data_IF_288546105622
#
_entry.id   IF_288546105622
#
_cell.length_a   1.000
_cell.length_b   1.000
_cell.length_c   1.000
_cell.angle_alpha   90.00
_cell.angle_beta   90.00
_cell.angle_gamma   90.00
#
_symmetry.space_group_name_H-M   'P 1'
#
loop_
_entity.id
_entity.type
_entity.pdbx_description
1 polymer ?
#
# COMPACT_ATOMS: atom_id res chain seq x y z
N UNK A 1 -21.05 0.92 0.95
CA UNK A 1 -19.84 0.41 0.43
C UNK A 1 -19.45 2.36 0.09
N UNK A 2 -18.18 2.10 -0.09
CA UNK A 2 -17.67 3.81 -0.67
C UNK A 2 -16.29 3.46 -1.23
N UNK A 3 -16.19 3.97 -2.53
CA UNK A 3 -14.82 4.22 -3.09
C UNK A 3 -14.08 5.21 -2.76
N UNK A 4 -12.85 5.47 -2.87
CA UNK A 4 -11.91 6.64 -2.40
C UNK A 4 -11.16 6.04 -3.46
N UNK A 5 -10.45 7.32 -3.95
CA UNK A 5 -9.09 7.42 -5.14
C UNK A 5 -8.28 8.42 -4.60
N UNK A 6 -6.94 8.86 -4.60
CA UNK A 6 -6.06 9.90 -5.10
C UNK A 6 -5.33 9.26 -5.77
N UNK A 7 -4.22 10.28 -6.57
CA UNK A 7 -3.37 10.37 -7.18
C UNK A 7 -2.37 11.02 -6.35
N UNK A 8 -0.80 10.60 -6.59
CA UNK A 8 0.51 11.29 -6.13
C UNK A 8 1.40 11.26 -7.11
N UNK A 9 2.15 12.36 -7.28
CA UNK A 9 3.63 12.58 -8.35
C UNK A 9 4.51 12.68 -7.74
N UNK A 10 5.19 11.60 -7.97
CA UNK A 10 7.04 11.46 -7.08
C UNK A 10 7.80 11.71 -8.48
N UNK A 11 8.67 12.67 -8.03
CA UNK A 11 9.76 13.87 -9.04
C UNK A 11 10.98 12.83 -9.04
N UNK A 12 10.92 11.61 -9.07
CA UNK A 12 12.02 10.65 -9.23
C UNK A 12 11.51 9.84 -10.47
N UNK A 13 12.26 8.92 -11.01
CA UNK A 13 12.22 8.06 -12.39
C UNK A 13 11.01 6.83 -11.91
N UNK A 14 10.85 6.06 -12.93
CA UNK A 14 9.28 4.91 -12.09
C UNK A 14 10.76 4.06 -12.01
N UNK A 15 11.89 3.43 -12.34
CA UNK A 15 12.43 2.55 -11.58
C UNK A 15 13.29 3.09 -10.17
N UNK A 16 13.17 4.33 -10.32
CA UNK A 16 13.68 4.35 -8.86
C UNK A 16 12.68 4.71 -7.60
N UNK A 17 11.46 4.95 -8.19
CA UNK A 17 10.24 4.71 -7.43
C UNK A 17 9.59 3.55 -6.72
N UNK A 18 10.09 2.39 -7.88
CA UNK A 18 9.64 0.50 -7.93
C UNK A 18 10.24 0.29 -6.61
N UNK A 19 11.58 0.52 -6.82
CA UNK A 19 12.92 0.06 -6.33
C UNK A 19 12.39 0.29 -4.85
N UNK A 20 11.83 2.06 -4.03
CA UNK A 20 11.62 2.27 -2.88
C UNK A 20 10.28 1.87 -2.43
N UNK A 21 9.33 1.24 -3.41
CA UNK A 21 8.22 0.93 -2.99
C UNK A 21 8.61 -0.21 -2.46
N UNK A 22 9.27 -1.89 -2.94
CA UNK A 22 9.15 -2.88 -2.69
C UNK A 22 9.47 -2.62 -1.50
N UNK A 23 10.56 -2.01 -1.37
CA UNK A 23 10.91 -1.66 0.28
C UNK A 23 10.67 -0.72 1.40
N UNK A 24 9.48 -0.27 1.20
CA UNK A 24 9.09 0.60 2.20
C UNK A 24 8.45 0.45 3.27
N UNK A 25 8.72 -1.03 3.74
CA UNK A 25 7.89 -1.67 4.78
C UNK A 25 9.75 -2.48 5.67
N UNK A 26 10.18 -2.47 6.96
CA UNK A 26 9.31 -1.17 7.88
C UNK A 26 9.58 -0.07 7.73
N UNK A 27 9.32 0.66 7.88
CA UNK A 27 9.83 2.30 7.86
C UNK A 27 9.07 3.25 8.77
N UNK A 28 10.30 4.28 9.06
CA UNK A 28 9.97 5.02 10.62
C UNK A 28 8.94 5.97 10.00
N UNK A 29 8.36 6.03 9.01
CA UNK A 29 7.50 7.20 8.11
C UNK A 29 6.05 6.38 8.70
N UNK A 30 6.04 5.03 8.41
CA UNK A 30 4.80 4.47 8.52
C UNK A 30 4.90 3.74 9.71
N UNK A 31 4.91 3.92 10.75
CA UNK A 31 5.09 2.85 12.17
C UNK A 31 4.07 2.19 12.28
N UNK A 32 2.75 2.30 11.53
CA UNK A 32 1.31 1.47 11.31
C UNK A 32 1.56 0.24 10.73
N UNK A 33 2.62 0.11 9.75
CA UNK A 33 3.14 -1.37 9.24
C UNK A 33 4.21 -2.49 10.17
N UNK A 34 3.92 -3.33 10.95
CA UNK A 34 4.79 -3.27 12.09
C UNK A 34 5.51 -4.80 11.78
N UNK A 35 4.89 -5.47 10.22
CA UNK A 35 5.95 -6.53 9.92
C UNK A 35 5.66 -6.98 8.54
N UNK A 36 6.52 -7.45 7.75
CA UNK A 36 6.40 -7.43 6.75
C UNK A 36 6.77 -9.47 6.25
N UNK A 37 6.09 -9.95 5.93
CA UNK A 37 6.50 -11.34 5.39
C UNK A 37 6.06 -11.60 3.93
N UNK A 38 7.03 -12.04 3.28
CA UNK A 38 7.31 -12.23 1.96
C UNK A 38 6.73 -14.02 1.31
N UNK A 39 5.76 -13.93 1.36
CA UNK A 39 5.01 -15.68 1.08
C UNK A 39 5.53 -16.45 -0.34
N UNK A 40 5.61 -15.46 -1.37
CA UNK A 40 6.11 -16.27 -2.60
C UNK A 40 6.77 -14.99 -3.85
N UNK A 41 7.62 -15.12 -4.30
CA UNK A 41 8.04 -14.43 -5.47
C UNK A 41 8.28 -15.28 -6.99
N UNK A 42 7.44 -15.07 -7.76
CA UNK A 42 7.86 -15.59 -9.24
C UNK A 42 8.18 -14.59 -10.32
N UNK A 43 9.10 -15.12 -11.71
CA UNK A 43 9.02 -14.82 -12.44
C UNK A 43 8.02 -15.30 -13.06
N UNK A 44 6.81 -14.43 -14.48
CA UNK A 44 6.39 -15.15 -15.29
C UNK A 44 7.00 -15.64 -16.47
N UNK A 45 6.30 -16.35 -17.57
CA UNK A 45 6.78 -16.33 -19.02
C UNK A 45 7.21 -15.20 -19.77
N UNK A 46 6.47 -14.08 -19.35
CA UNK A 46 6.55 -12.46 -19.73
C UNK A 46 7.56 -11.82 -19.25
N UNK A 47 8.25 -12.75 -18.25
CA UNK A 47 9.51 -11.54 -17.56
C UNK A 47 9.14 -10.50 -16.41
N UNK A 48 7.89 -10.67 -15.49
CA UNK A 48 6.78 -10.05 -14.82
C UNK A 48 7.20 -10.45 -13.77
N UNK A 49 7.39 -9.68 -12.40
CA UNK A 49 7.98 -10.33 -11.06
C UNK A 49 6.54 -9.94 -10.43
N UNK A 50 5.85 -11.35 -9.85
CA UNK A 50 4.84 -11.34 -8.88
C UNK A 50 5.52 -11.46 -7.49
N UNK A 51 4.80 -10.92 -6.45
CA UNK A 51 4.80 -10.92 -5.32
C UNK A 51 4.01 -11.14 -4.45
N UNK A 52 4.22 -12.22 -3.45
CA UNK A 52 3.15 -12.36 -2.52
C UNK A 52 3.41 -11.89 -1.28
N UNK A 53 2.59 -10.99 -0.73
CA UNK A 53 3.18 -10.58 0.75
C UNK A 53 2.31 -10.34 1.74
N UNK A 54 2.80 -10.84 3.48
CA UNK A 54 1.74 -10.31 4.33
C UNK A 54 1.88 -9.28 4.88
N UNK A 55 0.74 -8.22 5.23
CA UNK A 55 1.66 -7.03 6.56
C UNK A 55 0.88 -7.16 7.54
N UNK A 56 1.28 -7.05 8.81
CA UNK A 56 0.50 -6.80 9.84
C UNK A 56 0.95 -5.46 10.13
N UNK A 57 -0.58 -5.23 10.50
CA UNK A 57 -0.65 -3.39 10.54
C UNK A 57 -1.51 -2.94 11.87
N UNK A 58 -0.94 -2.08 12.62
CA UNK A 58 -1.75 -1.57 14.16
C UNK A 58 -2.60 -0.73 13.09
N UNK A 59 -4.16 -0.73 13.23
CA UNK A 59 -5.00 0.10 12.90
C UNK A 59 -5.45 1.14 14.19
N UNK A 60 -4.90 2.02 14.28
CA UNK A 60 -5.04 2.86 15.50
C UNK A 60 -6.72 3.46 15.08
N UNK A 61 -7.45 1.92 15.32
CA UNK A 61 -9.20 2.17 15.53
C UNK A 61 -9.47 2.98 16.46
N UNK A 62 -10.47 3.92 16.44
CA UNK A 62 -11.34 4.96 17.03
C UNK A 62 -11.71 3.86 18.44
N UNK A 63 -12.14 4.03 19.39
CA UNK A 63 -12.56 3.42 20.52
C UNK A 63 -13.90 2.79 20.16
N UNK A 64 -14.76 3.54 19.12
CA UNK A 64 -16.20 3.38 19.40
C UNK A 64 -16.02 2.21 18.27
N UNK A 65 -15.33 2.15 16.83
CA UNK A 65 -15.19 1.35 16.21
C UNK A 65 -14.45 -0.24 16.92
N UNK A 66 -13.73 -0.18 17.99
CA UNK A 66 -13.20 -1.35 18.84
C UNK A 66 -13.98 -1.77 19.37
N UNK A 67 -14.83 -1.28 20.08
CA UNK A 67 -16.66 -1.55 20.75
C UNK A 67 -17.32 -2.20 19.88
N UNK A 68 -17.55 -2.04 18.44
CA UNK A 68 -18.44 -2.32 17.68
C UNK A 68 -17.53 -3.72 17.23
N UNK A 69 -16.95 -3.43 17.03
CA UNK A 69 -16.21 -4.84 16.34
C UNK A 69 -15.67 -6.30 17.58
N UNK A 70 -16.05 -5.75 18.80
CA UNK A 70 -16.08 -7.00 20.14
C UNK A 70 -14.69 -7.03 19.93
N UNK A 71 -13.84 -6.02 19.65
CA UNK A 71 -12.25 -6.59 20.15
C UNK A 71 -11.48 -5.55 20.44
N UNK A 72 -10.35 -6.25 21.75
CA UNK A 72 -9.54 -5.12 21.94
C UNK A 72 -8.04 -5.37 20.83
N UNK A 73 -7.79 -6.05 20.22
CA UNK A 73 -7.09 -5.85 19.44
C UNK A 73 -6.96 -4.90 18.44
N UNK A 74 -6.01 -4.55 18.07
CA UNK A 74 -5.56 -3.28 17.31
C UNK A 74 -4.63 -3.58 15.72
N UNK A 75 -4.15 -4.94 15.55
CA UNK A 75 -3.39 -5.66 14.72
C UNK A 75 -4.28 -6.45 14.06
N UNK A 76 -3.82 -6.14 12.66
CA UNK A 76 -4.88 -6.14 11.55
C UNK A 76 -3.78 -7.05 9.97
N UNK A 77 -4.42 -7.50 9.60
CA UNK A 77 -3.33 -8.46 8.40
C UNK A 77 -4.13 -7.90 6.98
N UNK A 78 -2.81 -7.76 6.13
CA UNK A 78 -3.54 -7.42 4.67
C UNK A 78 -2.71 -8.52 3.98
N UNK A 79 -3.62 -9.29 3.12
CA UNK A 79 -2.60 -9.87 1.88
C UNK A 79 -2.51 -8.68 1.03
N UNK A 80 -1.27 -8.34 0.38
CA UNK A 80 -0.99 -7.62 -1.05
C UNK A 80 -0.68 -9.03 -2.08
N UNK A 81 -0.81 -8.75 -3.49
CA UNK A 81 0.39 -8.89 -4.20
C UNK A 81 0.48 -8.28 -5.65
N UNK A 82 1.57 -8.08 -5.80
CA UNK A 82 2.06 -7.31 -6.63
C UNK A 82 2.61 -7.76 -8.38
N UNK A 83 2.40 -6.93 -9.07
CA UNK A 83 2.94 -7.59 -10.46
C UNK A 83 3.97 -6.19 -11.08
N UNK A 84 5.53 -6.63 -11.60
CA UNK A 84 6.29 -5.34 -11.74
C UNK A 84 6.62 -5.63 -12.89
N UNK A 85 6.28 -4.92 -14.42
CA UNK A 85 6.29 -5.24 -15.89
C UNK A 85 7.55 -4.22 -16.10
N UNK A 86 8.74 -4.74 -16.22
CA UNK A 86 10.01 -3.82 -16.63
C UNK A 86 9.72 -3.13 -17.70
N UNK A 87 9.01 -4.08 -18.64
CA UNK A 87 9.07 -4.01 -20.01
C UNK A 87 8.03 -2.61 -20.31
N UNK A 88 6.76 -2.82 -19.65
CA UNK A 88 6.00 -1.58 -19.77
C UNK A 88 6.20 -0.32 -19.10
N UNK A 89 6.91 -0.76 -17.84
CA UNK A 89 7.39 0.17 -16.89
C UNK A 89 5.98 0.09 -15.93
N UNK A 90 5.46 -0.69 -16.01
CA UNK A 90 4.07 -0.60 -14.48
C UNK A 90 4.37 -1.61 -13.54
N UNK A 91 4.02 -0.92 -12.64
CA UNK A 91 3.61 -1.69 -11.44
C UNK A 91 2.47 -1.86 -10.88
N UNK A 92 1.79 -2.61 -10.82
CA UNK A 92 0.20 -2.33 -9.82
C UNK A 92 0.36 -4.00 -8.51
N UNK A 93 -0.39 -2.90 -7.68
CA UNK A 93 -0.65 -3.85 -6.22
C UNK A 93 -1.55 -4.32 -5.55
N UNK A 94 -2.11 -4.82 -5.69
CA UNK A 94 -3.61 -5.15 -4.98
C UNK A 94 -3.49 -5.68 -3.53
N UNK A 95 -4.27 -5.12 -2.75
CA UNK A 95 -4.39 -5.72 -1.28
C UNK A 95 -5.63 -5.84 -0.67
N UNK A 96 -5.86 -6.60 0.02
CA UNK A 96 -7.30 -7.32 0.75
C UNK A 96 -6.81 -7.30 2.42
N UNK A 97 -7.80 -6.84 3.14
CA UNK A 97 -7.64 -7.18 4.22
C UNK A 97 -8.18 -9.01 5.08
N UNK A 98 -7.50 -9.19 5.49
CA UNK A 98 -7.60 -10.99 6.02
C UNK A 98 -8.09 -10.96 7.26
N UNK A 99 -8.22 -9.89 7.84
CA UNK A 99 -8.74 -10.07 9.20
C UNK A 99 -10.55 -9.23 9.02
N UNK A 100 -11.43 -9.56 10.07
CA UNK A 100 -12.70 -8.59 9.92
C UNK A 100 -13.40 -8.73 9.04
N UNK A 101 -12.87 -9.80 8.11
CA UNK A 101 -13.49 -9.67 6.49
C UNK A 101 -14.92 -10.55 6.79
N UNK A 102 -15.81 -10.50 8.09
CA UNK A 102 -17.50 -10.58 7.72
C UNK A 102 -17.71 -9.29 8.08
N UNK A 103 -17.14 -8.58 8.47
CA UNK A 103 -17.52 -7.16 8.72
C UNK A 103 -17.33 -6.28 7.77
N UNK A 104 -15.73 -5.75 7.25
CA UNK A 104 -15.03 -5.05 6.86
C UNK A 104 -14.25 -5.52 5.62
N UNK A 105 -14.06 -5.17 4.63
CA UNK A 105 -13.74 -5.37 2.65
C UNK A 105 -12.84 -3.85 2.50
N UNK A 106 -12.45 -4.03 2.54
CA UNK A 106 -10.76 -3.43 2.25
C UNK A 106 -10.30 -3.71 1.00
N UNK A 107 -10.55 -3.40 -0.65
CA UNK A 107 -9.97 -3.87 -1.73
C UNK A 107 -8.84 -2.28 -2.26
N UNK A 108 -8.16 -2.66 -2.38
CA UNK A 108 -7.13 -1.27 -2.90
C UNK A 108 -6.46 -2.00 -3.64
N UNK A 109 -6.45 -0.81 -4.95
CA UNK A 109 -5.22 -1.16 -6.15
C UNK A 109 -4.10 -0.03 -6.27
N UNK A 110 -3.50 -0.17 -6.13
CA UNK A 110 -2.32 0.59 -6.80
C UNK A 110 -1.45 0.28 -8.13
N UNK A 111 -1.02 1.58 -8.86
CA UNK A 111 -0.55 1.86 -10.15
C UNK A 111 0.48 2.42 -10.11
N UNK A 112 1.94 2.29 -10.91
CA UNK A 112 2.42 3.15 -10.66
C UNK A 112 3.64 2.95 -12.32
N UNK A 113 2.74 4.26 -12.54
CA UNK A 113 3.83 4.58 -14.29
C UNK A 113 4.22 5.64 -14.06
N UNK A 114 5.17 5.69 -15.58
CA UNK A 114 5.94 6.93 -15.70
C UNK A 114 4.66 7.74 -16.27
N UNK A 115 5.44 9.07 -15.93
CA UNK A 115 4.44 10.18 -16.05
C UNK A 115 4.69 10.26 -17.44
N UNK A 116 3.40 10.64 -18.67
CA UNK A 116 3.56 10.67 -20.49
C UNK A 116 4.46 11.50 -20.98
N UNK A 117 4.72 12.08 -20.32
CA UNK A 117 5.56 13.69 -20.90
C UNK A 117 6.71 13.80 -20.33
N UNK A 118 6.88 13.19 -18.97
CA UNK A 118 8.24 13.30 -18.60
C UNK A 118 8.87 11.83 -17.67
N UNK A 119 9.59 11.48 -18.38
CA UNK A 119 10.03 10.14 -17.81
C UNK A 119 10.95 9.85 -16.32
N UNK A 120 11.06 10.85 -16.10
CA UNK A 120 11.63 11.28 -14.79
C UNK A 120 10.91 11.85 -13.31
N UNK A 121 9.37 11.72 -13.99
CA UNK A 121 8.37 12.10 -13.14
C UNK A 121 7.43 10.46 -12.94
N UNK A 122 6.97 9.99 -11.55
CA UNK A 122 6.35 8.85 -12.02
C UNK A 122 5.13 9.17 -11.00
N UNK A 123 4.24 8.61 -11.74
CA UNK A 123 2.69 8.55 -11.15
C UNK A 123 2.37 7.50 -10.41
N UNK A 124 1.88 7.55 -9.47
CA UNK A 124 1.13 6.82 -8.65
C UNK A 124 -0.73 7.20 -8.58
N UNK A 125 -1.35 6.05 -9.38
CA UNK A 125 -2.94 6.54 -8.48
C UNK A 125 -3.29 5.18 -7.13
N UNK A 126 -4.23 5.22 -6.27
CA UNK A 126 -4.41 4.71 -5.39
C UNK A 126 -6.29 4.62 -5.73
N UNK A 127 -7.13 3.67 -5.22
CA UNK A 127 -8.27 3.32 -5.58
C UNK A 127 -8.86 2.17 -4.49
N UNK A 128 -9.75 2.52 -3.87
CA UNK A 128 -9.81 1.45 -2.72
C UNK A 128 -11.22 1.26 -2.84
N UNK A 129 -11.98 0.34 -2.90
CA UNK A 129 -13.46 0.04 -2.22
C UNK A 129 -13.29 -0.46 -1.13
N UNK A 130 -14.07 0.21 0.12
CA UNK A 130 -14.38 0.30 1.70
C UNK A 130 -16.03 -0.59 1.85
N UNK A 131 -16.12 -1.53 2.46
CA UNK A 131 -17.40 -2.08 2.71
C UNK A 131 -17.99 -2.68 3.67
N UNK A 132 -18.65 -1.44 4.55
CA UNK A 132 -19.16 -2.34 6.10
C UNK A 132 -20.24 -2.90 6.23
N UNK A 133 -20.04 -4.41 6.65
CA UNK A 133 -21.04 -5.21 6.41
C UNK A 133 -22.32 -5.47 7.84
N UNK A 134 -23.80 -4.97 7.91
CA UNK A 134 -24.36 -5.51 8.64
C UNK A 134 -24.33 -4.37 9.89
N UNK A 135 -23.99 -3.29 9.97
CA UNK A 135 -23.94 -2.09 10.65
C UNK A 135 -25.11 -1.29 10.61
N UNK A 136 -25.70 -0.83 11.59
CA UNK A 136 -26.55 0.64 11.34
C UNK A 136 -26.11 2.04 10.86
N UNK A 137 -24.41 1.65 11.17
CA UNK A 137 -23.83 2.83 11.01
C UNK A 137 -22.63 3.00 10.12
N UNK A 138 -22.81 2.03 8.87
CA UNK A 138 -21.99 1.18 8.14
C UNK A 138 -21.39 2.49 6.89
N UNK A 139 -22.68 3.49 6.38
CA UNK A 139 -21.50 4.83 5.96
C UNK A 139 -20.88 5.42 6.76
N UNK A 140 -21.17 5.65 8.13
CA UNK A 140 -20.77 6.67 8.70
C UNK A 140 -19.32 5.89 9.09
N UNK A 141 -18.68 4.67 9.52
CA UNK A 141 -17.38 4.03 9.11
C UNK A 141 -16.79 4.02 8.16
N UNK A 142 -17.76 3.42 6.72
CA UNK A 142 -16.69 3.50 5.49
C UNK A 142 -16.21 4.90 5.59
N UNK A 143 -16.46 6.27 5.81
CA UNK A 143 -16.08 7.60 5.55
C UNK A 143 -14.99 7.76 6.18
N UNK A 144 -15.34 7.14 8.17
CA UNK A 144 -13.76 7.40 8.81
C UNK A 144 -12.84 6.27 8.43
N UNK A 145 -13.22 5.31 7.38
CA UNK A 145 -12.15 4.41 7.18
C UNK A 145 -11.32 5.17 5.72
N UNK A 146 -11.77 6.03 5.22
CA UNK A 146 -11.34 6.94 3.94
C UNK A 146 -10.56 7.79 4.31
N UNK A 147 -11.22 8.33 5.23
CA UNK A 147 -9.91 9.36 5.84
C UNK A 147 -8.79 8.96 6.33
N UNK A 148 -8.96 7.86 6.99
CA UNK A 148 -7.53 6.54 7.21
C UNK A 148 -6.73 6.77 6.47
N UNK A 149 -7.54 5.92 5.39
CA UNK A 149 -7.03 5.91 4.08
C UNK A 149 -5.85 6.73 3.20
N UNK A 150 -6.99 8.03 3.53
CA UNK A 150 -5.99 9.62 2.72
C UNK A 150 -5.09 9.96 3.88
N UNK A 151 -4.93 9.75 5.12
CA UNK A 151 -3.50 10.01 5.89
C UNK A 151 -2.55 8.67 5.42
N UNK A 152 -3.00 7.39 5.47
CA UNK A 152 -2.03 6.30 5.25
C UNK A 152 -1.19 6.43 4.02
N UNK A 153 -2.12 7.05 2.53
CA UNK A 153 -1.65 7.10 1.64
C UNK A 153 -0.33 8.30 1.96
N UNK A 154 -0.35 9.48 2.47
CA UNK A 154 0.25 10.16 2.82
C UNK A 154 1.43 9.25 3.39
N UNK A 155 1.47 8.61 4.23
CA UNK A 155 2.55 8.42 5.01
C UNK A 155 3.41 7.28 4.10
N UNK A 156 2.44 6.96 2.88
CA UNK A 156 3.33 5.75 2.02
C UNK A 156 3.93 6.19 1.01
N UNK A 157 3.24 7.50 0.77
CA UNK A 157 4.14 8.64 -0.50
C UNK A 157 5.52 9.09 0.13
N UNK A 158 5.52 9.56 1.77
CA UNK A 158 6.76 9.91 2.71
C UNK A 158 7.54 9.18 2.71
N UNK A 159 6.80 7.64 2.78
CA UNK A 159 7.93 6.22 3.15
C UNK A 159 8.63 6.08 1.72
N UNK A 160 8.19 6.14 0.69
CA UNK A 160 8.82 5.89 -0.44
C UNK A 160 10.35 6.89 -0.48
N UNK A 161 9.66 8.27 -0.45
CA UNK A 161 10.82 9.45 -0.44
C UNK A 161 11.45 9.62 0.22
N UNK A 162 11.67 8.87 1.38
CA UNK A 162 12.39 9.11 2.79
C UNK A 162 13.55 7.69 2.34
N UNK A 163 12.93 6.17 1.88
CA UNK A 163 14.19 5.51 1.27
C UNK A 163 14.63 6.22 0.20
N UNK A 164 14.32 6.84 -0.76
CA UNK A 164 15.18 7.31 -1.91
C UNK A 164 16.03 8.36 -1.65
N UNK A 165 15.85 9.41 -0.59
CA UNK A 165 16.44 9.97 0.08
C UNK A 165 17.71 9.17 1.17
N UNK A 166 17.41 8.72 1.96
CA UNK A 166 18.61 7.72 2.33
C UNK A 166 19.63 7.08 1.74
N UNK A 167 18.87 6.55 0.52
CA UNK A 167 19.59 5.61 -0.10
C UNK A 167 20.79 6.44 -0.95
N UNK A 168 20.43 7.64 -1.49
CA UNK A 168 21.33 8.74 -2.25
C UNK A 168 22.23 9.14 -1.19
N UNK A 169 22.02 9.31 0.21
CA UNK A 169 23.55 9.69 0.91
C UNK A 169 24.06 8.51 1.95
N UNK A 170 23.66 7.46 1.51
CA UNK A 170 24.16 5.94 1.63
C UNK A 170 25.12 5.79 0.75
N UNK A 171 25.29 6.22 -0.06
CA UNK A 171 25.90 5.42 -1.25
C UNK A 171 25.41 3.52 -1.56
N UNK A 172 24.58 3.34 -0.89
CA UNK A 172 24.00 1.82 -1.41
C UNK A 172 23.52 1.87 -2.33
N UNK A 173 24.12 0.96 -3.65
CA UNK A 173 23.39 0.29 -4.80
C UNK A 173 21.92 -0.18 -4.25
N UNK A 174 20.64 0.33 -4.86
CA UNK A 174 19.67 -0.30 -5.14
C UNK A 174 19.17 -1.44 -5.39
N UNK A 175 20.58 -2.12 -5.97
CA UNK A 175 20.93 -3.27 -6.83
C UNK A 175 20.20 -4.71 -6.36
N UNK A 176 20.66 -4.90 -4.85
CA UNK A 176 20.31 -6.07 -4.18
C UNK A 176 18.46 -6.40 -4.01
N UNK A 177 17.98 -6.12 -4.47
CA UNK A 177 16.59 -6.32 -4.13
C UNK A 177 15.71 -7.07 -5.26
N UNK A 178 16.58 -7.66 -6.19
CA UNK A 178 15.82 -9.36 -7.01
C UNK A 178 16.39 -10.30 -6.36
#
# INVERSE_FOLDING_TARGET
MKIWSTEHVFSYPWETVIKAAMRKYPNPMNPNVVGVDVLDRSLDAEGRLHSHRLLSTEWGLPGIVRAILGTNHTQTYVQEHSIVDPEKKKMELCSTNITFTNLISVDERLLYRPHPDNPDVTILTQEAIITVKGLSLGSYLEGMMAMRMSANAIKGWDAIEWIIKNSERENVPLCDIY
#
